data_IF_458917721375
#
_entry.id   IF_458917721375
#
_cell.length_a   1.000
_cell.length_b   1.000
_cell.length_c   1.000
_cell.angle_alpha   90.00
_cell.angle_beta   90.00
_cell.angle_gamma   90.00
#
_symmetry.space_group_name_H-M   'P 1'
#
loop_
_entity.id
_entity.type
_entity.pdbx_description
1 polymer ?
#
# COMPACT_ATOMS: atom_id res chain seq x y z
N UNK A 1 0.56 9.43 0.88
CA UNK A 1 0.78 8.67 -0.06
C UNK A 1 1.71 7.94 0.26
N UNK A 2 1.88 6.49 -0.66
CA UNK A 2 2.80 5.64 0.11
C UNK A 2 4.56 6.07 -0.38
N UNK A 3 4.36 6.77 -1.03
CA UNK A 3 5.65 7.05 -2.21
C UNK A 3 6.32 8.69 -0.98
N UNK A 4 5.39 8.66 -0.46
CA UNK A 4 6.02 9.98 0.86
C UNK A 4 5.87 10.07 1.84
N UNK A 5 5.74 8.32 2.28
CA UNK A 5 6.13 7.91 3.70
C UNK A 5 7.26 7.49 4.12
N UNK A 6 7.94 8.20 4.88
CA UNK A 6 9.07 7.52 5.59
C UNK A 6 8.96 6.42 6.29
N UNK A 7 8.27 5.55 6.24
CA UNK A 7 7.56 4.49 6.94
C UNK A 7 6.34 3.54 6.81
N UNK A 8 6.20 2.63 7.64
CA UNK A 8 4.56 1.61 7.04
C UNK A 8 3.59 2.60 6.97
N UNK A 9 2.72 2.50 5.92
CA UNK A 9 1.34 3.21 5.90
C UNK A 9 0.44 2.48 6.39
N UNK A 10 -0.22 2.72 7.18
CA UNK A 10 -1.98 1.70 7.58
C UNK A 10 -2.68 1.98 5.98
N UNK A 11 -3.49 0.59 5.52
CA UNK A 11 -4.30 0.76 4.98
C UNK A 11 -5.60 2.21 4.57
N UNK A 12 -5.89 1.96 5.96
CA UNK A 12 -6.84 3.08 5.81
C UNK A 12 -6.62 4.59 5.75
N UNK A 13 -4.73 4.80 6.12
CA UNK A 13 -4.32 6.26 5.23
C UNK A 13 -4.54 6.03 3.53
N UNK A 14 -4.41 5.00 2.92
CA UNK A 14 -4.80 4.60 1.61
C UNK A 14 -6.18 4.62 1.46
N UNK A 15 -6.60 3.94 2.00
CA UNK A 15 -8.05 3.88 1.67
C UNK A 15 -9.35 5.62 1.51
N UNK A 16 -8.52 6.62 2.75
CA UNK A 16 -8.56 7.98 2.31
C UNK A 16 -8.29 8.90 1.21
N UNK A 17 -7.18 8.54 0.30
CA UNK A 17 -6.61 9.19 -0.56
C UNK A 17 -7.22 8.29 -1.94
N UNK A 18 -7.94 7.05 -1.79
CA UNK A 18 -8.67 6.47 -2.92
C UNK A 18 -9.69 6.10 -2.36
N UNK A 19 -10.90 6.11 -3.00
CA UNK A 19 -12.27 5.55 -2.52
C UNK A 19 -13.05 4.58 -3.15
N UNK A 20 -12.02 4.05 -4.07
CA UNK A 20 -12.54 3.14 -4.47
C UNK A 20 -12.12 1.42 -4.05
N UNK A 21 -12.76 0.51 -3.43
CA UNK A 21 -12.00 -0.16 -2.41
C UNK A 21 -11.57 -0.91 -3.26
N UNK A 22 -12.58 -1.54 -4.27
CA UNK A 22 -12.12 -2.88 -5.37
C UNK A 22 -11.09 -2.46 -5.86
N UNK A 23 -10.74 -1.15 -6.38
CA UNK A 23 -10.40 -1.27 -7.75
C UNK A 23 -8.78 -0.87 -6.88
N UNK A 24 -8.71 0.04 -5.80
CA UNK A 24 -7.66 -0.04 -4.95
C UNK A 24 -7.07 -1.12 -4.39
N UNK A 25 -7.93 -2.51 -3.76
CA UNK A 25 -7.28 -3.78 -3.53
C UNK A 25 -6.29 -4.38 -4.69
N UNK A 26 -6.95 -4.26 -5.77
CA UNK A 26 -6.57 -4.67 -7.36
C UNK A 26 -5.40 -4.22 -7.37
N UNK A 27 -5.24 -2.63 -7.60
CA UNK A 27 -3.88 -2.00 -7.66
C UNK A 27 -2.88 -2.26 -6.59
N UNK A 28 -3.02 -2.60 -5.50
CA UNK A 28 -2.27 -3.16 -4.38
C UNK A 28 -1.81 -4.39 -4.29
N UNK A 29 -2.43 -5.35 -4.65
CA UNK A 29 -2.44 -6.64 -5.40
C UNK A 29 -1.33 -6.67 -6.45
N UNK A 30 -1.74 -5.80 -7.28
CA UNK A 30 -0.07 -5.96 -8.19
C UNK A 30 0.93 -5.27 -7.97
N UNK A 31 1.00 -4.11 -7.20
CA UNK A 31 2.38 -3.77 -6.60
C UNK A 31 2.58 -4.65 -6.13
N UNK A 32 1.92 -5.84 -5.00
CA UNK A 32 2.80 -6.75 -4.73
C UNK A 32 3.64 -7.52 -5.17
N UNK A 33 2.50 -8.16 -6.27
CA UNK A 33 2.83 -8.84 -7.62
C UNK A 33 4.07 -8.68 -8.23
N UNK A 34 4.40 -7.11 -8.27
CA UNK A 34 5.31 -6.47 -8.77
C UNK A 34 7.02 -6.39 -7.76
N UNK A 35 6.68 -6.91 -6.66
CA UNK A 35 7.38 -6.50 -6.03
C UNK A 35 8.11 -4.41 -5.34
N UNK A 36 6.97 -3.93 -5.78
CA UNK A 36 7.36 -2.61 -5.70
C UNK A 36 6.32 -1.87 -4.22
N UNK A 37 5.62 -3.29 -3.71
CA UNK A 37 5.14 -2.80 -2.00
C UNK A 37 5.23 -4.18 -1.68
N UNK A 38 5.73 -3.69 -0.26
CA UNK A 38 5.46 -4.91 0.62
C UNK A 38 4.51 -5.35 1.41
N UNK A 39 3.81 -6.11 1.84
CA UNK A 39 2.38 -6.18 3.26
C UNK A 39 3.48 -6.26 4.37
N UNK A 40 2.88 -5.47 5.38
CA UNK A 40 3.40 -6.23 6.96
C UNK A 40 1.86 -6.50 7.51
N UNK A 41 2.70 -7.51 8.74
CA UNK A 41 1.23 -7.63 9.78
C UNK A 41 0.27 -6.33 10.11
N UNK A 42 -0.92 -6.44 10.58
CA UNK A 42 -1.75 -5.26 11.04
C UNK A 42 -2.10 -4.48 9.61
N UNK A 43 -2.19 -4.99 8.72
CA UNK A 43 -2.95 -4.06 7.25
C UNK A 43 -1.85 -3.13 6.96
N UNK A 44 0.01 -3.15 7.20
CA UNK A 44 0.44 -2.52 6.97
C UNK A 44 1.06 -2.10 5.57
N UNK A 45 1.35 -1.41 4.62
CA UNK A 45 2.34 -1.34 3.51
C UNK A 45 3.27 -0.67 3.60
N UNK A 46 4.63 -1.18 3.34
CA UNK A 46 5.79 -0.21 3.08
C UNK A 46 6.33 -0.37 1.30
N UNK A 47 7.11 0.70 0.88
CA UNK A 47 8.26 0.54 0.26
C UNK A 47 9.31 -0.36 0.20
N UNK A 48 9.49 -0.84 -0.79
CA UNK A 48 10.83 -2.47 -0.65
C UNK A 48 12.28 -1.07 -0.07
N UNK A 49 12.91 -1.40 1.12
CA UNK A 49 14.04 -1.02 1.21
C UNK A 49 14.91 -1.49 0.54
N UNK A 50 15.59 -0.70 -0.51
CA UNK A 50 16.72 -1.28 -1.64
C UNK A 50 18.01 -0.76 -0.84
#
# INVERSE_FOLDING_TARGET
>A
MLREAHGPVPQSALDRVWHEPVQRARALDGLVADGLVEPLAGGLYRLPLT
#
